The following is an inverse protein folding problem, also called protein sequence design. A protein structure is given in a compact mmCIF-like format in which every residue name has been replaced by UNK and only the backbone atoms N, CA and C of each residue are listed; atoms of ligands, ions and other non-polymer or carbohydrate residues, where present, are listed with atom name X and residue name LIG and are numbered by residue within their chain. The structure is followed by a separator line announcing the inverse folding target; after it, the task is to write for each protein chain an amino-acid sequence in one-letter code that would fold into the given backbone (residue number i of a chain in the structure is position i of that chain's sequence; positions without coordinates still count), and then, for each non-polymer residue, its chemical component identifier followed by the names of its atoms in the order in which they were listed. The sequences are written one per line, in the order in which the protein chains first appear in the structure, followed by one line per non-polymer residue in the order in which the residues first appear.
data_IF_063195217223
#
_entry.id   IF_063195217223
#
_cell.length_a   1.000
_cell.length_b   1.000
_cell.length_c   1.000
_cell.angle_alpha   90.00
_cell.angle_beta   90.00
_cell.angle_gamma   90.00
#
_symmetry.space_group_name_H-M   'P 1'
#
loop_
_entity.id
_entity.type
_entity.pdbx_description
1 polymer ?
#
# COMPACT_ATOMS: atom_id res chain seq x y z
N UNK A 1 10.26 -4.18 -1.95
CA UNK A 1 9.68 -4.02 -0.92
C UNK A 1 8.08 -3.37 -1.57
N UNK A 2 6.62 -3.75 -1.45
CA UNK A 2 5.71 -3.48 -2.13
C UNK A 2 5.08 -2.49 -0.85
N UNK A 3 5.04 -1.08 -1.25
CA UNK A 3 4.76 -0.08 -0.61
C UNK A 3 3.45 -0.55 -0.38
N UNK A 4 2.56 -0.05 0.91
CA UNK A 4 1.10 0.05 0.58
C UNK A 4 0.30 1.53 0.60
N UNK A 5 -0.52 1.96 0.25
CA UNK A 5 -1.41 3.37 0.29
C UNK A 5 -1.47 3.65 1.62
N UNK A 6 -1.67 2.82 3.27
CA UNK A 6 -1.92 2.98 4.28
C UNK A 6 -0.32 3.65 5.02
N UNK A 7 0.81 3.09 4.01
CA UNK A 7 2.09 3.37 4.37
C UNK A 7 2.07 5.00 3.53
N UNK A 8 2.11 5.14 2.58
CA UNK A 8 1.76 6.32 1.46
C UNK A 8 1.26 7.27 2.92
N UNK A 9 -0.26 7.24 2.90
CA UNK A 9 -1.22 7.98 3.56
C UNK A 9 -0.56 8.61 4.86
N UNK A 10 0.28 7.91 6.08
CA UNK A 10 0.57 8.07 6.80
C UNK A 10 2.03 8.75 6.79
N UNK A 11 2.94 8.50 5.63
CA UNK A 11 4.05 9.38 6.05
C UNK A 11 3.64 10.85 5.34
N UNK A 12 2.95 11.02 4.61
CA UNK A 12 2.38 12.32 3.52
C UNK A 12 1.52 13.41 4.60
N UNK A 13 0.50 12.48 5.44
CA UNK A 13 -0.09 13.17 6.40
C UNK A 13 0.33 13.03 8.21
N UNK A 14 1.79 12.88 7.92
CA UNK A 14 2.63 13.41 8.94
C UNK A 14 1.52 11.93 10.63
N UNK A 15 1.10 11.05 10.06
CA UNK A 15 0.78 10.49 11.20
C UNK A 15 1.63 9.46 11.84
N UNK A 16 1.26 9.36 13.05
CA UNK A 16 2.47 8.59 13.97
C UNK A 16 3.35 7.55 13.90
N UNK A 17 2.73 6.63 12.79
CA UNK A 17 3.91 5.47 12.00
C UNK A 17 5.22 6.35 10.80
N UNK A 18 4.75 7.84 10.50
CA UNK A 18 5.47 8.29 9.41
C UNK A 18 6.94 8.21 9.55
N UNK A 19 7.28 8.72 10.43
CA UNK A 19 9.07 8.25 10.65
C UNK A 19 9.26 7.02 10.90
N UNK A 20 8.28 5.52 11.11
CA UNK A 20 8.79 4.23 10.93
C UNK A 20 8.90 4.20 9.35
N UNK A 21 7.39 4.92 8.69
CA UNK A 21 7.83 4.43 7.29
C UNK A 21 8.77 4.93 6.27
N UNK A 22 9.18 5.95 6.65
CA UNK A 22 10.39 6.91 5.61
C UNK A 22 11.78 5.83 6.65
N UNK A 23 12.15 5.53 7.53
CA UNK A 23 13.00 4.43 7.76
C UNK A 23 13.10 3.34 7.26
N UNK A 24 11.81 2.25 7.09
CA UNK A 24 11.70 1.36 6.01
C UNK A 24 12.01 1.53 4.41
N UNK A 25 11.42 3.11 3.91
CA UNK A 25 11.69 3.29 2.77
C UNK A 25 12.93 3.71 2.12
N UNK A 26 13.76 4.43 3.38
CA UNK A 26 15.03 4.82 3.23
C UNK A 26 16.62 3.45 2.89
N UNK A 27 15.99 2.40 3.33
CA UNK A 27 16.72 1.62 4.23
C UNK A 27 16.27 0.40 2.43
N UNK A 28 15.12 0.21 2.03
CA UNK A 28 14.91 -0.33 0.83
C UNK A 28 16.00 -0.20 -0.20
N UNK A 29 16.69 -1.53 -0.84
CA UNK A 29 17.07 -1.76 -1.94
C UNK A 29 16.42 -1.12 -2.76
N UNK A 30 15.32 -1.86 -3.09
CA UNK A 30 13.76 -1.57 -4.01
C UNK A 30 12.65 -1.42 -3.28
N UNK A 31 11.58 0.07 -4.04
CA UNK A 31 10.44 0.22 -3.14
C UNK A 31 9.54 -0.02 -4.51
N UNK A 32 8.50 -0.50 -4.31
CA UNK A 32 7.84 -0.15 -5.43
C UNK A 32 6.03 -0.19 -4.90
N UNK A 33 5.16 0.24 -5.54
CA UNK A 33 3.63 0.02 -4.97
C UNK A 33 3.12 0.05 -6.60
N UNK A 34 1.69 -0.06 -6.40
CA UNK A 34 0.41 -0.53 -7.46
C UNK A 34 -0.04 0.57 -7.39
N UNK A 35 -0.85 0.67 -8.97
CA UNK A 35 -1.96 1.30 -9.07
C UNK A 35 -3.40 1.73 -8.45
N UNK A 36 -3.04 0.46 -8.15
CA UNK A 36 -4.51 0.59 -7.12
C UNK A 36 -4.13 1.28 -5.49
N UNK A 37 -2.94 0.90 -5.18
CA UNK A 37 -2.61 1.55 -3.86
C UNK A 37 -2.53 3.32 -4.09
N UNK A 38 -1.98 3.58 -4.98
CA UNK A 38 -1.75 4.71 -5.38
C UNK A 38 -3.26 5.67 -5.32
N UNK A 39 -4.67 4.80 -6.11
CA UNK A 39 -5.19 5.40 -6.08
C UNK A 39 -5.79 5.58 -4.63
N UNK A 40 -6.00 4.62 -3.96
CA UNK A 40 -6.02 4.52 -2.47
C UNK A 40 -5.78 5.75 -1.82
N UNK A 41 -4.41 5.56 -2.27
CA UNK A 41 -3.62 6.91 -1.26
C UNK A 41 -3.98 7.77 -1.59
N UNK A 42 -4.26 8.69 -2.93
CA UNK A 42 -4.55 10.19 -3.61
C UNK A 42 -6.26 10.20 -2.62
N UNK A 43 -7.41 9.15 -2.97
CA UNK A 43 -8.37 9.19 -2.29
C UNK A 43 -8.55 9.38 -0.36
N UNK A 44 -7.09 8.68 -0.33
CA UNK A 44 -7.32 8.57 1.41
C UNK A 44 -6.97 10.26 1.66
N UNK A 45 -5.80 10.77 1.06
CA UNK A 45 -5.00 12.06 1.04
C UNK A 45 -6.40 13.31 0.94
N UNK A 46 -7.03 13.10 -0.03
CA UNK A 46 -8.40 13.86 0.10
C UNK A 46 -9.51 14.29 0.80
N UNK A 47 -9.26 13.00 1.31
CA UNK A 47 -10.31 13.25 2.68
C UNK A 47 -10.32 14.74 3.21
N UNK A 48 -11.53 15.43 3.98
CA UNK A 48 -11.52 16.80 4.50
C UNK A 48 -10.63 16.60 5.85
N UNK A 49 -10.63 15.43 6.37
CA UNK A 49 -9.45 15.07 7.72
C UNK A 49 -8.44 14.87 7.55
N UNK A 50 -7.73 14.86 6.42
CA UNK A 50 -6.44 14.81 5.60
C UNK A 50 -5.89 16.58 5.27
N UNK A 51 -5.68 16.46 3.45
CA UNK A 51 -5.19 17.68 3.39
C UNK A 51 -6.57 18.52 2.88
N UNK A 52 -7.78 17.40 2.68
CA UNK A 52 -8.95 18.26 2.10
C UNK A 52 -9.02 18.78 0.81
N UNK A 53 -8.06 18.52 -0.35
CA UNK A 53 -7.84 18.73 -1.37
C UNK A 53 -8.89 17.76 -2.22
N UNK A 54 -9.07 18.63 -3.42
CA UNK A 54 -9.38 18.12 -4.81
C UNK A 54 -8.73 16.81 -5.10
N UNK A 55 -9.29 15.24 -5.45
CA UNK A 55 -8.17 14.73 -6.51
C UNK A 55 -7.33 15.30 -7.10
N UNK A 56 -7.44 15.60 -7.83
CA UNK A 56 -6.67 16.67 -9.15
C UNK A 56 -5.47 17.24 -8.39
N UNK A 57 -5.57 17.66 -7.36
CA UNK A 57 -4.47 18.77 -6.61
C UNK A 57 -3.78 17.72 -5.81
N UNK A 58 -4.58 16.79 -5.13
CA UNK A 58 -3.51 15.41 -4.33
C UNK A 58 -2.62 14.53 -5.29
N UNK A 59 -3.12 14.62 -6.43
CA UNK A 59 -2.71 13.27 -7.39
C UNK A 59 -1.01 13.71 -7.54
N UNK A 60 -0.85 14.99 -8.13
CA UNK A 60 0.53 15.52 -8.53
C UNK A 60 1.16 15.66 -7.11
N UNK A 61 1.17 15.51 -5.88
CA UNK A 61 1.83 15.57 -4.55
C UNK A 61 2.39 13.99 -4.34
N UNK A 62 1.22 13.19 -4.59
CA UNK A 62 1.34 11.86 -4.27
C UNK A 62 2.75 11.01 -5.94
N UNK A 63 2.68 11.57 -6.78
CA UNK A 63 3.15 11.16 -7.92
C UNK A 63 4.56 11.29 -7.77
N UNK A 64 4.92 12.84 -7.53
CA UNK A 64 6.05 13.23 -7.25
C UNK A 64 6.88 12.47 -5.81
N UNK A 65 6.17 13.06 -4.87
CA UNK A 65 6.45 11.81 -3.52
C UNK A 65 7.28 10.42 -3.79
N UNK A 66 6.59 9.89 -4.85
CA UNK A 66 7.21 8.44 -5.25
C UNK A 66 8.14 8.24 -6.25
N UNK A 67 8.26 9.64 -6.83
CA UNK A 67 9.57 9.89 -7.36
C UNK A 67 10.75 10.33 -6.79
N UNK A 68 10.26 11.33 -5.84
CA UNK A 68 11.70 11.62 -5.22
C UNK A 68 12.18 10.41 -4.01
N UNK A 69 11.48 9.83 -3.70
CA UNK A 69 11.98 8.49 -2.81
C UNK A 69 12.26 7.16 -3.81
N UNK A 70 12.14 7.33 -4.99
CA UNK A 70 12.34 5.83 -5.76
C UNK A 70 11.60 5.13 -5.78
N UNK A 71 10.15 4.98 -5.14
CA UNK A 71 8.84 4.14 -5.47
C UNK A 71 8.63 3.87 -6.53
N UNK A 72 8.31 2.72 -7.07
CA UNK A 72 8.44 2.30 -8.89
C UNK A 72 6.56 1.88 -8.30
N UNK A 73 5.72 2.86 -9.67
CA UNK A 73 4.72 2.35 -10.01
C UNK A 73 4.55 0.83 -10.92
N UNK A 74 4.77 -0.17 -10.21
CA UNK A 74 4.63 -1.09 -10.88
C UNK A 74 3.06 -1.93 -11.41
N UNK A 75 2.60 -2.71 -12.60
CA UNK A 75 1.76 -3.35 -13.12
C UNK A 75 1.55 -4.23 -12.02
N UNK A 76 -0.19 -4.28 -11.60
CA UNK A 76 -0.93 -5.77 -11.34
C UNK A 76 -0.05 -6.67 -12.15
N UNK A 77 0.05 -8.02 -10.65
CA UNK A 77 0.40 -9.06 -11.87
C UNK A 77 -0.40 -9.67 -12.85
N UNK A 78 -0.12 -10.31 -14.20
CA UNK A 78 -1.44 -11.31 -14.96
C UNK A 78 -2.44 -11.09 -14.46
N UNK A 79 -3.96 -10.84 -15.05
CA UNK A 79 -5.39 -10.98 -14.68
C UNK A 79 -5.72 -12.35 -13.80
N UNK A 80 -5.38 -13.46 -14.02
CA UNK A 80 -5.21 -14.65 -14.23
C UNK A 80 -5.25 -15.11 -12.34
N UNK A 81 -3.49 -14.63 -12.45
CA UNK A 81 -2.87 -14.58 -11.04
C UNK A 81 -3.19 -13.61 -9.76
N UNK A 82 -3.38 -12.35 -10.43
CA UNK A 82 -4.16 -11.27 -9.70
C UNK A 82 -5.84 -11.72 -8.38
N UNK A 83 -6.33 -12.39 -9.65
CA UNK A 83 -7.97 -13.18 -9.35
C UNK A 83 -7.99 -14.27 -8.54
N UNK A 84 -6.61 -15.01 -8.88
CA UNK A 84 -6.62 -16.29 -7.92
C UNK A 84 -6.17 -16.04 -6.61
N UNK A 85 -4.92 -15.15 -6.48
CA UNK A 85 -4.35 -14.82 -5.38
C UNK A 85 -5.13 -14.09 -4.43
N UNK A 86 -6.18 -12.87 -5.34
CA UNK A 86 -6.94 -12.04 -4.17
C UNK A 86 -8.05 -12.77 -3.54
N UNK A 87 -8.68 -13.46 -4.46
CA UNK A 87 -9.63 -14.52 -3.82
C UNK A 87 -9.06 -15.64 -2.56
N UNK A 88 -8.28 -16.29 -3.15
CA UNK A 88 -7.56 -16.82 -2.17
C UNK A 88 -7.34 -15.86 -0.47
N UNK A 89 -6.54 -14.51 -0.72
CA UNK A 89 -6.42 -13.30 0.43
C UNK A 89 -8.14 -13.35 1.11
N UNK A 90 -8.60 -12.79 0.38
CA UNK A 90 -10.15 -12.83 0.89
C UNK A 90 -10.71 -14.05 1.42
N UNK A 91 -10.69 -15.47 0.74
CA UNK A 91 -11.34 -16.42 1.66
C UNK A 91 -10.50 -16.30 3.56
N UNK A 92 -9.31 -16.52 2.87
CA UNK A 92 -8.02 -17.10 4.03
C UNK A 92 -8.52 -15.89 5.32
N UNK A 93 -8.12 -14.70 4.96
CA UNK A 93 -7.70 -13.27 5.57
C UNK A 93 -8.14 -12.13 5.86
N UNK A 94 -10.27 -12.25 5.11
CA UNK A 94 -10.97 -10.93 5.35
C UNK A 94 -11.52 -11.13 6.18
N UNK A 95 -12.02 -11.95 7.14
CA UNK A 95 -12.80 -12.47 8.38
C UNK A 95 -12.10 -11.60 9.61
N UNK A 96 -13.39 -11.32 10.44
CA UNK A 96 -12.64 -10.14 11.61
C UNK A 96 -12.38 -8.62 11.75
N UNK A 97 -12.37 -8.02 12.66
CA UNK A 97 -11.94 -6.81 12.75
C UNK A 97 -10.65 -5.91 12.03
N UNK A 98 -9.82 -7.06 12.32
CA UNK A 98 -8.89 -6.61 11.29
C UNK A 98 -8.13 -7.41 9.93
N UNK A 99 -9.01 -8.14 9.29
CA UNK A 99 -9.27 -8.85 8.46
C UNK A 99 -9.23 -7.68 6.90
N UNK A 100 -8.59 -8.20 6.27
CA UNK A 100 -7.98 -7.74 4.81
C UNK A 100 -9.53 -7.05 4.12
N UNK A 101 -9.31 -6.35 3.60
CA UNK A 101 -10.38 -5.11 2.93
C UNK A 101 -10.34 -5.49 1.73
N UNK A 102 -11.15 -4.97 0.86
CA UNK A 102 -10.83 -5.14 -0.85
C UNK A 102 -9.75 -5.10 -1.77
N UNK A 103 -9.16 -3.78 -0.83
CA UNK A 103 -7.86 -3.50 -1.75
C UNK A 103 -6.73 -4.00 -1.29
N UNK A 104 -6.81 -4.35 -0.18
CA UNK A 104 -5.64 -5.22 0.55
C UNK A 104 -5.91 -6.32 0.19
N UNK A 105 -6.74 -6.82 -0.39
CA UNK A 105 -6.50 -8.34 -1.19
C UNK A 105 -5.63 -8.41 -2.27
N UNK A 106 -5.78 -7.00 -2.91
CA UNK A 106 -4.89 -6.54 -4.45
C UNK A 106 -3.76 -6.37 -3.99
N UNK A 107 -3.46 -5.23 -2.98
CA UNK A 107 -2.23 -5.32 -1.96
C UNK A 107 -1.49 -6.46 -1.76
N UNK A 108 -1.81 -7.46 -1.20
CA UNK A 108 -1.60 -8.87 -0.94
C UNK A 108 -0.92 -9.72 -2.06
N UNK A 109 -2.23 -9.43 -2.98
CA UNK A 109 -1.89 -10.42 -4.33
C UNK A 109 -0.49 -9.95 -4.97
N UNK A 110 -0.33 -8.45 -5.04
CA UNK A 110 0.89 -8.00 -5.57
C UNK A 110 2.01 -8.44 -4.77
N UNK A 111 1.82 -8.21 -3.17
CA UNK A 111 3.14 -8.19 -2.45
C UNK A 111 3.69 -10.13 -2.72
N UNK A 112 2.49 -10.65 -2.62
CA UNK A 112 2.97 -12.07 -3.09
C UNK A 112 3.09 -12.80 -4.19
N UNK A 113 2.35 -12.05 -5.53
CA UNK A 113 3.28 -12.29 -6.75
C UNK A 113 4.46 -11.76 -7.08
N UNK A 114 5.16 -11.39 -6.48
CA UNK A 114 6.09 -10.30 -6.76
C UNK A 114 7.52 -10.93 -5.66
N UNK A 115 6.58 -11.44 -4.42
CA UNK A 115 7.67 -12.25 -3.84
C UNK A 115 8.55 -11.42 -2.62
N UNK A 116 7.78 -10.24 -2.47
CA UNK A 116 8.19 -9.37 -1.99
C UNK A 116 7.40 -9.03 -0.50
N UNK A 117 8.15 -8.50 0.67
CA UNK A 117 7.88 -8.07 2.02
C UNK A 117 6.57 -6.54 1.50
N UNK A 118 5.18 -6.59 2.80
CA UNK A 118 4.41 -5.52 2.71
C UNK A 118 4.85 -4.47 3.49
N UNK A 119 5.16 -3.03 3.35
CA UNK A 119 5.47 -1.88 3.85
C UNK A 119 3.95 -1.67 4.11
N UNK A 120 3.21 -1.66 5.73
CA UNK A 120 1.92 -1.16 5.74
C UNK A 120 2.14 -0.37 7.33
N UNK A 121 0.80 0.26 8.01
CA UNK A 121 0.66 0.87 9.00
C UNK A 121 0.11 -0.10 10.19
N UNK A 122 -0.91 -0.55 9.66
CA UNK A 122 -1.93 -1.47 10.18
C UNK A 122 -0.99 -2.56 10.02
N UNK A 123 -1.77 -3.63 11.38
CA UNK A 123 -1.50 -5.34 11.80
C UNK A 123 -2.59 -6.01 10.79
N UNK A 124 -2.89 -5.26 9.47
CA UNK A 124 -3.79 -6.38 8.81
C UNK A 124 -3.19 -7.62 8.34
N UNK A 125 -2.24 -7.15 8.06
CA UNK A 125 -0.74 -8.22 6.94
C UNK A 125 -0.59 -9.10 8.11
N UNK A 126 -0.08 -8.93 9.29
CA UNK A 126 0.80 -9.67 10.23
C UNK A 126 -0.28 -10.92 10.44
N UNK A 127 -1.61 -10.89 10.41
CA UNK A 127 -2.19 -12.54 10.13
C UNK A 127 -2.07 -13.28 9.27
N UNK A 128 -1.46 -12.63 8.01
CA UNK A 128 -1.19 -13.15 6.61
C UNK A 128 0.14 -14.10 6.31
N UNK A 129 0.38 -14.65 5.62
CA UNK A 129 1.20 -15.77 5.13
C UNK A 129 2.25 -14.42 4.32
N UNK A 130 2.00 -13.31 4.22
CA UNK A 130 3.11 -12.38 3.29
C UNK A 130 3.95 -11.74 4.46
N UNK A 131 5.46 -11.66 4.24
CA UNK A 131 5.98 -11.23 5.25
C UNK A 131 5.92 -9.59 5.46
N UNK A 132 5.86 -8.48 6.42
CA UNK A 132 5.24 -7.37 6.67
C UNK A 132 6.92 -6.94 7.23
N UNK A 133 7.04 -5.55 6.45
CA UNK A 133 8.19 -4.60 6.95
C UNK A 133 7.82 -3.95 8.49
N UNK A 134 8.84 -3.83 9.44
CA UNK A 134 8.81 -3.13 10.76
C UNK A 134 8.84 -2.01 10.60
#
# INVERSE_FOLDING_TARGET
MFVDACAIIALLSDEPEAERVSNAIASAKVAFTSPVAVLEAVLGLARSDKFGLAVAEVEPIVIEFLDERGIEIRDLPPADATTRIALSAAHRYRAGRRGLNLGDCLHYACAKYYNVPILATADEFRQTDVDTVP
#
